data_IF_147764575658
#
_entry.id   IF_147764575658
#
_cell.length_a   1.000
_cell.length_b   1.000
_cell.length_c   1.000
_cell.angle_alpha   90.00
_cell.angle_beta   90.00
_cell.angle_gamma   90.00
#
_symmetry.space_group_name_H-M   'P 1'
#
loop_
_entity.id
_entity.type
_entity.pdbx_description
1 polymer ?
#
# COMPACT_ATOMS: atom_id res chain seq x y z
N UNK A 1 -25.58 30.31 21.96
CA UNK A 1 -25.55 29.41 20.68
C UNK A 1 -24.39 29.26 19.85
N UNK A 2 -23.23 30.36 20.50
CA UNK A 2 -22.17 30.22 19.34
C UNK A 2 -21.62 28.97 19.87
N UNK A 3 -21.27 28.59 20.97
CA UNK A 3 -19.97 27.59 21.72
C UNK A 3 -20.63 26.48 21.23
N UNK A 4 -21.96 25.53 21.35
CA UNK A 4 -22.51 24.38 21.21
C UNK A 4 -22.25 24.52 19.55
N UNK A 5 -22.61 25.19 18.71
CA UNK A 5 -22.10 25.40 17.17
C UNK A 5 -20.62 24.92 16.54
N UNK A 6 -20.15 25.71 17.34
CA UNK A 6 -18.46 25.99 17.56
C UNK A 6 -18.12 24.44 17.65
N UNK A 7 -18.54 24.00 18.32
CA UNK A 7 -17.78 22.73 19.04
C UNK A 7 -18.53 21.43 18.05
N UNK A 8 -19.99 21.47 17.64
CA UNK A 8 -20.28 20.85 16.59
C UNK A 8 -19.84 20.87 14.79
N UNK A 9 -19.24 21.77 15.01
CA UNK A 9 -18.67 22.22 13.53
C UNK A 9 -17.58 21.71 13.69
N UNK A 10 -16.70 21.83 14.69
CA UNK A 10 -15.07 21.20 15.07
C UNK A 10 -14.90 19.82 15.44
N UNK A 11 -16.51 19.32 15.87
CA UNK A 11 -16.73 17.68 16.10
C UNK A 11 -17.04 17.40 14.25
N UNK A 12 -17.62 18.37 13.74
CA UNK A 12 -17.96 17.81 11.86
C UNK A 12 -16.62 17.52 11.31
N UNK A 13 -15.62 18.69 11.45
CA UNK A 13 -14.53 18.71 10.96
C UNK A 13 -13.26 17.68 11.48
N UNK A 14 -13.30 17.65 12.55
CA UNK A 14 -12.42 16.47 13.14
C UNK A 14 -12.75 15.11 12.75
N UNK A 15 -14.12 15.02 12.90
CA UNK A 15 -14.83 13.23 12.04
C UNK A 15 -14.69 13.14 10.64
N UNK A 16 -14.87 14.52 9.54
CA UNK A 16 -14.83 14.61 8.74
C UNK A 16 -12.97 13.42 8.27
N UNK A 17 -13.33 12.84 6.94
CA UNK A 17 -12.19 12.15 6.76
C UNK A 17 -11.47 13.04 5.92
N UNK A 18 -10.94 13.96 6.59
CA UNK A 18 -9.81 14.80 5.40
C UNK A 18 -8.74 13.77 5.05
N UNK A 19 -8.77 13.70 3.60
CA UNK A 19 -7.64 13.20 2.75
C UNK A 19 -6.58 14.22 2.91
N UNK A 20 -5.51 13.36 3.29
CA UNK A 20 -3.83 14.08 3.45
C UNK A 20 -3.63 14.24 1.89
N UNK A 21 -3.58 15.36 1.40
CA UNK A 21 -3.16 16.05 0.15
C UNK A 21 -1.92 16.39 0.40
N UNK A 22 -0.60 15.50 -0.29
CA UNK A 22 0.72 16.04 -0.58
C UNK A 22 0.94 17.22 -1.85
N UNK A 23 0.99 18.48 -0.55
CA UNK A 23 1.72 19.36 -0.75
C UNK A 23 2.83 19.48 -0.56
N UNK A 24 4.18 19.20 -1.58
CA UNK A 24 5.86 19.20 -1.56
C UNK A 24 6.00 20.38 -1.30
N UNK A 25 5.79 21.54 -2.62
CA UNK A 25 5.42 22.58 -3.11
C UNK A 25 5.30 23.89 -1.54
N UNK A 26 4.39 23.44 -0.92
CA UNK A 26 4.03 24.64 0.35
C UNK A 26 4.85 23.99 1.09
N UNK A 27 5.12 23.10 1.78
CA UNK A 27 6.18 21.95 2.83
C UNK A 27 7.35 22.93 2.44
N UNK A 28 7.95 22.66 1.30
CA UNK A 28 9.44 23.41 0.87
C UNK A 28 9.86 24.52 1.14
N UNK A 29 8.91 25.73 0.86
CA UNK A 29 8.72 26.94 0.80
C UNK A 29 8.23 27.31 2.15
N UNK A 30 7.24 27.15 2.88
CA UNK A 30 6.73 27.50 4.64
C UNK A 30 8.26 26.90 5.15
N UNK A 31 9.37 25.55 5.17
CA UNK A 31 10.71 25.59 5.62
C UNK A 31 11.34 26.71 5.16
N UNK A 32 11.43 26.85 3.73
CA UNK A 32 12.63 28.24 3.47
C UNK A 32 12.37 29.11 4.03
N UNK A 33 10.85 29.28 4.33
CA UNK A 33 10.10 30.99 5.45
C UNK A 33 10.78 31.20 6.57
N UNK A 34 10.63 29.46 7.35
CA UNK A 34 11.14 29.42 8.73
C UNK A 34 9.91 29.52 9.25
N UNK A 35 8.71 29.06 8.87
CA UNK A 35 7.79 28.80 9.42
C UNK A 35 7.98 27.56 10.47
N UNK A 36 6.75 27.54 11.59
CA UNK A 36 6.76 26.54 12.41
C UNK A 36 5.84 25.38 12.11
N UNK A 37 6.32 24.51 11.33
CA UNK A 37 5.53 23.47 10.70
C UNK A 37 4.63 22.89 11.53
N UNK A 38 3.51 22.60 10.99
CA UNK A 38 2.11 21.62 12.07
C UNK A 38 2.59 20.07 11.47
N UNK A 39 3.07 19.99 12.68
CA UNK A 39 3.63 18.68 12.50
C UNK A 39 3.68 17.83 11.84
N UNK A 40 5.41 17.72 11.50
CA UNK A 40 5.80 16.10 10.86
C UNK A 40 4.92 15.13 11.31
N UNK A 41 3.63 14.57 10.72
CA UNK A 41 3.34 13.20 11.03
C UNK A 41 4.44 12.42 10.28
N UNK A 42 5.36 11.72 11.10
CA UNK A 42 5.79 10.50 10.79
C UNK A 42 4.51 9.53 11.56
N UNK A 43 3.57 9.67 11.39
CA UNK A 43 2.41 8.65 11.52
C UNK A 43 2.75 7.04 11.43
N UNK A 44 3.01 6.32 12.60
CA UNK A 44 3.73 4.77 12.24
C UNK A 44 3.08 4.45 11.73
N UNK A 45 3.85 4.22 9.92
CA UNK A 45 2.86 3.83 9.17
C UNK A 45 1.57 2.58 9.22
N UNK A 46 2.47 1.72 9.81
CA UNK A 46 2.32 0.63 10.16
C UNK A 46 1.10 0.67 11.33
N UNK A 47 1.22 1.94 12.05
CA UNK A 47 -0.30 1.43 13.43
C UNK A 47 -1.09 1.77 12.71
N UNK A 48 -1.69 3.03 11.50
CA UNK A 48 -2.68 3.56 10.59
C UNK A 48 -3.18 2.34 10.06
N UNK A 49 -2.24 1.72 9.63
CA UNK A 49 -2.51 0.59 8.56
C UNK A 49 -2.90 -1.04 9.44
N UNK A 50 -2.57 -0.84 10.44
CA UNK A 50 -2.67 -1.81 11.66
C UNK A 50 -4.26 -1.95 12.11
N UNK A 51 -4.96 -0.55 12.49
CA UNK A 51 -6.03 -0.22 12.73
C UNK A 51 -6.89 -0.39 11.68
N UNK A 52 -6.71 -0.07 10.56
CA UNK A 52 -7.79 0.00 9.00
C UNK A 52 -7.88 -1.42 8.71
N UNK A 53 -7.14 -2.48 9.06
CA UNK A 53 -6.90 -3.86 8.59
C UNK A 53 -7.62 -4.61 9.92
N UNK A 54 -7.56 -4.21 10.89
CA UNK A 54 -8.85 -4.67 12.43
C UNK A 54 -10.01 -4.30 12.17
N UNK A 55 -9.86 -3.02 11.49
CA UNK A 55 -11.11 -2.72 10.85
C UNK A 55 -11.94 -3.45 10.13
N UNK A 56 -11.29 -3.79 8.77
CA UNK A 56 -11.66 -4.82 8.13
C UNK A 56 -11.96 -6.04 7.94
N UNK A 57 -11.20 -6.65 8.76
CA UNK A 57 -11.48 -7.89 9.77
C UNK A 57 -12.36 -8.12 11.06
N UNK A 58 -13.16 -6.89 11.46
CA UNK A 58 -13.79 -7.19 12.10
C UNK A 58 -15.52 -6.70 11.53
N UNK A 59 -15.49 -5.96 10.07
CA UNK A 59 -16.50 -6.35 9.50
C UNK A 59 -16.74 -6.93 8.72
N UNK A 60 -15.81 -8.34 8.17
CA UNK A 60 -15.79 -9.53 8.05
C UNK A 60 -15.52 -8.96 6.35
N UNK A 61 -14.41 -8.79 5.99
CA UNK A 61 -14.22 -8.15 4.63
C UNK A 61 -13.22 -9.37 4.55
N UNK A 62 -11.96 -9.81 5.10
CA UNK A 62 -11.23 -10.93 4.89
C UNK A 62 -12.53 -12.10 4.10
N UNK A 63 -13.42 -12.84 4.51
CA UNK A 63 -13.71 -13.38 3.54
C UNK A 63 -14.51 -13.31 2.31
N UNK A 64 -14.26 -12.18 2.31
CA UNK A 64 -14.94 -11.29 0.64
C UNK A 64 -13.30 -11.88 0.25
N UNK A 65 -12.28 -10.99 0.58
CA UNK A 65 -11.54 -11.37 -0.47
C UNK A 65 -10.65 -12.00 -0.86
N UNK A 66 -11.09 -12.96 -0.24
CA UNK A 66 -10.59 -14.68 -0.51
C UNK A 66 -11.39 -15.02 -1.71
N UNK A 67 -12.12 -14.79 -2.46
CA UNK A 67 -13.18 -14.63 -3.36
C UNK A 67 -12.69 -14.84 -4.41
N UNK A 68 -11.72 -13.15 -4.45
CA UNK A 68 -11.50 -12.59 -5.62
C UNK A 68 -9.53 -12.95 -6.15
N UNK A 69 -9.26 -14.09 -5.50
CA UNK A 69 -8.15 -14.83 -6.26
C UNK A 69 -8.31 -15.67 -7.70
N UNK A 70 -7.57 -14.77 -8.83
CA UNK A 70 -7.72 -14.87 -10.03
C UNK A 70 -6.47 -16.32 -10.19
N UNK A 71 -7.59 -17.39 -10.14
CA UNK A 71 -6.04 -18.45 -10.66
C UNK A 71 -6.37 -18.37 -12.23
N UNK A 72 -6.10 -17.96 -12.94
CA UNK A 72 -5.73 -17.74 -13.90
C UNK A 72 -4.22 -17.72 -14.33
N UNK A 73 -3.90 -17.50 -13.01
CA UNK A 73 -2.38 -17.42 -13.77
C UNK A 73 -1.69 -19.09 -13.64
N UNK A 74 -0.90 -19.16 -14.83
CA UNK A 74 -0.15 -20.09 -15.13
C UNK A 74 1.01 -20.47 -14.12
N UNK A 75 1.33 -19.87 -13.39
CA UNK A 75 2.46 -20.13 -12.28
C UNK A 75 1.97 -19.60 -10.69
N UNK A 76 1.90 -20.54 -10.28
CA UNK A 76 1.39 -19.86 -8.71
C UNK A 76 3.04 -19.25 -8.11
N UNK A 77 2.48 -18.15 -7.29
CA UNK A 77 3.04 -17.39 -6.80
C UNK A 77 3.51 -17.78 -5.37
N UNK A 78 4.54 -17.30 -4.64
CA UNK A 78 4.78 -17.96 -3.34
C UNK A 78 4.34 -16.91 -2.38
N UNK A 79 3.52 -15.68 -3.32
CA UNK A 79 2.93 -14.09 -2.25
C UNK A 79 1.49 -14.80 -2.56
N UNK A 80 0.95 -14.56 -0.98
CA UNK A 80 -0.55 -14.78 -1.13
C UNK A 80 -1.56 -13.95 -1.50
N UNK A 81 -2.10 -13.91 -2.11
CA UNK A 81 -3.13 -12.94 -3.10
C UNK A 81 -3.68 -12.00 -1.91
N UNK A 82 -4.35 -11.92 -0.98
CA UNK A 82 -4.44 -11.09 -0.13
C UNK A 82 -3.37 -10.17 0.44
N UNK A 83 -2.39 -10.81 0.45
CA UNK A 83 -0.88 -9.73 0.84
C UNK A 83 -0.90 -8.19 -0.59
N UNK A 84 -1.30 -9.24 -1.62
CA UNK A 84 -1.40 -7.81 -2.80
C UNK A 84 -2.21 -7.45 -2.98
N UNK A 85 -3.64 -7.75 -2.63
CA UNK A 85 -5.06 -6.89 -2.02
C UNK A 85 -4.38 -5.73 -0.99
N UNK A 86 -3.72 -6.32 0.18
CA UNK A 86 -3.82 -5.35 1.21
C UNK A 86 -2.36 -4.34 0.90
N UNK A 87 -1.81 -4.82 0.11
CA UNK A 87 -1.03 -4.04 -0.34
C UNK A 87 -1.35 -2.82 -1.23
N UNK A 88 -2.81 -3.34 -2.42
CA UNK A 88 -3.37 -2.53 -2.76
C UNK A 88 -4.25 -1.45 -2.25
N UNK A 89 -4.67 -2.00 -1.32
CA UNK A 89 -5.56 -1.07 -0.17
C UNK A 89 -4.25 0.16 0.35
N UNK A 90 -3.23 -0.14 1.12
CA UNK A 90 -2.80 0.67 1.38
C UNK A 90 -2.17 1.76 0.47
N UNK A 91 -2.02 1.89 -0.44
CA UNK A 91 -1.81 2.47 -1.72
C UNK A 91 -2.95 3.71 -1.88
N UNK A 92 -4.33 2.94 -1.86
CA UNK A 92 -5.75 3.57 -2.04
C UNK A 92 -5.93 4.66 -0.65
N UNK A 93 -5.58 3.82 0.98
CA UNK A 93 -5.62 4.69 1.61
C UNK A 93 -4.43 5.36 2.18
N UNK A 94 -3.37 5.09 1.54
CA UNK A 94 -1.80 6.39 1.45
C UNK A 94 -2.25 7.51 0.82
N UNK A 95 -3.20 7.75 -0.15
CA UNK A 95 -3.86 8.55 -1.19
C UNK A 95 -2.36 8.58 -2.14
N UNK A 96 -2.10 7.40 -2.44
CA UNK A 96 -0.75 7.72 -3.46
C UNK A 96 -1.43 7.77 -4.91
N UNK A 97 -1.18 8.69 -5.32
CA UNK A 97 -1.61 9.07 -7.16
C UNK A 97 -1.31 8.37 -7.62
N UNK A 98 0.02 7.77 -8.15
CA UNK A 98 0.57 6.98 -8.58
C UNK A 98 0.95 5.83 -8.46
N UNK A 99 1.05 4.94 -9.31
CA UNK A 99 0.99 3.51 -8.64
C UNK A 99 2.32 3.21 -8.31
N UNK A 100 3.20 3.80 -9.15
CA UNK A 100 4.63 3.58 -8.96
C UNK A 100 5.27 4.00 -7.70
N UNK A 101 4.73 5.05 -6.68
CA UNK A 101 5.00 5.40 -5.69
C UNK A 101 4.90 4.25 -4.63
N UNK A 102 3.85 3.03 -5.21
CA UNK A 102 3.95 1.86 -3.94
C UNK A 102 5.27 1.37 -3.82
N UNK A 103 6.19 1.50 -4.13
CA UNK A 103 7.62 1.05 -4.39
C UNK A 103 8.46 1.51 -3.32
N UNK A 104 8.38 3.07 -3.62
CA UNK A 104 9.55 3.68 -2.40
C UNK A 104 8.93 4.29 -1.18
N UNK A 105 7.06 4.11 -1.22
CA UNK A 105 6.71 3.99 0.01
C UNK A 105 6.26 2.73 0.60
N UNK A 106 5.45 1.87 0.41
CA UNK A 106 5.01 1.12 0.52
C UNK A 106 5.93 -0.14 0.45
N UNK A 107 6.62 -0.67 -0.33
CA UNK A 107 7.30 -1.78 0.03
C UNK A 107 8.30 -1.99 -0.08
N UNK A 108 8.97 -0.45 0.65
CA UNK A 108 10.57 -0.34 1.43
C UNK A 108 10.25 -0.23 2.32
N UNK A 109 9.10 0.13 3.27
CA UNK A 109 8.96 -0.04 4.53
C UNK A 109 8.60 -1.34 5.28
N UNK A 110 9.61 -1.68 5.81
CA UNK A 110 9.76 -3.10 6.56
C UNK A 110 8.62 -3.31 7.46
N UNK A 111 7.71 -2.46 8.48
CA UNK A 111 6.69 -2.75 9.22
C UNK A 111 5.26 -2.88 8.19
N UNK A 112 5.42 -2.33 7.46
CA UNK A 112 3.94 -2.57 6.50
C UNK A 112 4.28 -3.76 5.81
N UNK A 113 5.39 -4.64 5.07
CA UNK A 113 5.76 -5.37 4.63
C UNK A 113 5.54 -6.90 5.94
N UNK A 114 5.75 -6.58 7.30
CA UNK A 114 5.52 -7.48 8.36
C UNK A 114 4.06 -7.61 8.40
N UNK A 115 3.28 -6.35 8.93
CA UNK A 115 1.71 -6.48 8.59
C UNK A 115 1.13 -7.28 7.61
N UNK A 116 1.33 -7.22 5.95
CA UNK A 116 0.79 -8.09 5.20
C UNK A 116 1.39 -9.45 5.04
N UNK A 117 2.37 -9.78 5.99
CA UNK A 117 2.68 -11.49 6.45
C UNK A 117 3.79 -11.77 6.18
N UNK A 118 4.74 -10.57 5.05
CA UNK A 118 6.37 -10.88 4.93
C UNK A 118 6.73 -11.05 5.95
N UNK A 119 7.37 -12.62 6.00
CA UNK A 119 9.03 -12.25 6.82
C UNK A 119 10.21 -11.26 6.37
N UNK A 120 10.82 -11.16 7.63
CA UNK A 120 12.11 -10.24 7.59
C UNK A 120 12.87 -10.66 6.67
N UNK A 121 13.01 -11.91 6.05
CA UNK A 121 13.72 -12.66 4.69
C UNK A 121 13.45 -12.17 3.66
N UNK A 122 12.19 -12.33 3.39
CA UNK A 122 11.26 -11.80 1.96
C UNK A 122 11.39 -10.76 1.69
N UNK A 123 11.09 -9.81 2.85
CA UNK A 123 11.73 -8.12 2.81
C UNK A 123 13.11 -8.02 2.54
N UNK A 124 14.00 -8.65 2.63
CA UNK A 124 15.44 -8.26 2.44
C UNK A 124 15.64 -8.61 1.07
N UNK A 125 15.25 -9.89 0.64
CA UNK A 125 15.65 -10.73 -0.42
C UNK A 125 14.63 -10.91 -1.26
N UNK A 126 13.72 -10.78 -1.39
CA UNK A 126 13.02 -10.88 -2.28
C UNK A 126 12.15 -12.09 -2.19
N UNK A 127 10.93 -12.50 -2.82
CA UNK A 127 9.96 -13.59 -2.65
C UNK A 127 10.30 -14.39 -3.68
N UNK A 128 10.99 -14.53 -4.68
CA UNK A 128 11.36 -14.56 -6.12
C UNK A 128 12.99 -14.24 -6.28
N UNK A 129 13.76 -15.45 -7.04
CA UNK A 129 15.14 -15.55 -7.38
C UNK A 129 15.05 -14.95 -8.82
N UNK A 130 13.93 -13.96 -9.47
CA UNK A 130 13.91 -13.87 -10.43
C UNK A 130 14.53 -12.68 -10.94
N UNK A 131 15.53 -12.56 -11.39
CA UNK A 131 16.26 -11.32 -12.04
C UNK A 131 17.82 -11.11 -10.83
N UNK A 132 17.67 -12.35 -10.06
CA UNK A 132 18.79 -12.70 -9.49
C UNK A 132 20.17 -13.90 -10.58
N UNK A 133 19.41 -13.93 -11.50
CA UNK A 133 20.16 -14.78 -12.52
C UNK A 133 20.24 -14.22 -14.04
N UNK A 134 21.04 -13.53 -14.15
CA UNK A 134 21.69 -12.51 -15.01
C UNK A 134 22.91 -11.93 -14.57
N UNK A 135 24.10 -11.92 -14.59
CA UNK A 135 25.27 -11.89 -16.07
C UNK A 135 26.44 -12.97 -15.34
N UNK A 136 26.45 -14.19 -15.97
CA UNK A 136 27.59 -14.71 -16.15
C UNK A 136 28.85 -13.97 -16.93
N UNK A 137 29.79 -13.59 -15.67
CA UNK A 137 31.27 -13.00 -16.67
C UNK A 137 31.10 -13.40 -18.05
N UNK A 138 31.13 -12.41 -18.94
CA UNK A 138 32.09 -12.80 -20.28
C UNK A 138 31.22 -11.80 -21.43
N UNK A 139 31.93 -10.42 -21.19
CA UNK A 139 32.30 -9.36 -21.80
C UNK A 139 32.38 -8.66 -21.40
N UNK A 140 33.41 -7.88 -21.71
CA UNK A 140 34.17 -6.71 -21.07
C UNK A 140 33.46 -5.04 -22.13
N UNK A 141 31.89 -4.79 -21.42
CA UNK A 141 30.97 -3.94 -21.88
C UNK A 141 30.11 -3.49 -20.47
N UNK A 142 31.08 -2.10 -20.11
CA UNK A 142 30.25 -1.21 -19.16
C UNK A 142 29.00 -1.68 -17.92
N UNK A 143 29.48 -2.39 -16.69
CA UNK A 143 29.03 -1.62 -15.23
C UNK A 143 27.55 -2.34 -15.11
N UNK A 144 27.15 -3.41 -15.57
CA UNK A 144 25.82 -3.34 -14.79
C UNK A 144 25.92 -4.02 -13.69
N UNK A 145 26.11 -3.33 -12.39
CA UNK A 145 25.61 -4.00 -10.82
C UNK A 145 24.51 -4.44 -10.75
N UNK A 146 24.83 -5.95 -9.91
CA UNK A 146 23.28 -6.45 -9.82
C UNK A 146 22.21 -5.98 -9.25
N UNK A 147 20.98 -6.06 -9.60
CA UNK A 147 19.64 -4.81 -9.66
C UNK A 147 19.84 -5.23 -7.98
N UNK A 148 20.10 -3.84 -6.87
CA UNK A 148 19.44 -4.10 -5.72
C UNK A 148 18.14 -4.00 -5.65
N UNK A 149 17.92 -5.26 -4.51
CA UNK A 149 16.62 -5.98 -4.01
C UNK A 149 15.63 -4.71 -3.51
N UNK A 150 14.74 -4.28 -3.61
CA UNK A 150 13.68 -3.22 -4.26
C UNK A 150 12.36 -3.88 -3.45
N UNK A 151 12.74 -4.17 -2.53
CA UNK A 151 11.65 -5.54 -1.67
C UNK A 151 10.92 -6.32 -1.71
N UNK A 152 10.33 -6.97 -1.18
CA UNK A 152 9.62 -8.52 -1.13
C UNK A 152 9.15 -8.89 -2.50
N UNK A 153 8.14 -7.68 -3.24
CA UNK A 153 7.25 -7.74 -4.57
C UNK A 153 7.55 -6.82 -5.50
N UNK A 154 7.55 -6.43 -6.77
CA UNK A 154 7.43 -5.29 -7.76
C UNK A 154 6.17 -5.26 -8.10
N UNK A 155 6.35 -4.05 -8.29
CA UNK A 155 5.08 -3.27 -8.68
C UNK A 155 4.03 -4.03 -9.67
N UNK A 156 5.05 -4.23 -10.69
CA UNK A 156 4.16 -4.62 -11.59
C UNK A 156 3.60 -6.42 -11.78
N UNK A 157 3.89 -6.80 -11.04
CA UNK A 157 3.49 -7.92 -10.15
C UNK A 157 2.16 -7.65 -9.16
N UNK A 158 2.66 -6.28 -8.66
CA UNK A 158 1.05 -6.33 -8.15
C UNK A 158 -0.31 -5.72 -9.43
N UNK A 159 0.36 -5.05 -9.74
CA UNK A 159 -0.50 -4.08 -11.03
C UNK A 159 -1.24 -5.58 -11.90
N UNK A 160 0.11 -6.55 -12.41
CA UNK A 160 -0.94 -7.89 -13.35
C UNK A 160 -1.78 -8.09 -12.41
N UNK A 161 -1.37 -8.31 -10.81
CA UNK A 161 -2.49 -9.20 -9.62
C UNK A 161 -3.69 -8.93 -9.65
N UNK A 162 -3.69 -7.45 -9.68
CA UNK A 162 -5.31 -6.60 -9.57
C UNK A 162 -5.75 -6.67 -10.93
N UNK A 163 -5.20 -6.34 -12.08
CA UNK A 163 -6.16 -6.26 -13.59
C UNK A 163 -6.11 -7.83 -13.84
N UNK A 164 -5.90 -8.89 -12.94
CA UNK A 164 -6.52 -9.95 -13.68
C UNK A 164 -7.64 -10.17 -12.64
N UNK A 165 -8.45 -9.87 -11.75
CA UNK A 165 -9.60 -10.09 -10.46
C UNK A 165 -10.68 -9.65 -12.40
N UNK A 166 -11.48 -10.58 -12.29
CA UNK A 166 -12.11 -10.68 -13.34
C UNK A 166 -13.44 -9.80 -12.70
N UNK A 167 -14.54 -8.89 -13.82
CA UNK A 167 -15.46 -7.79 -13.37
C UNK A 167 -16.42 -8.84 -12.65
N UNK A 168 -16.88 -10.11 -12.71
CA UNK A 168 -18.43 -10.75 -12.09
C UNK A 168 -17.84 -11.18 -10.50
N UNK A 169 -16.47 -11.26 -10.21
CA UNK A 169 -15.88 -11.08 -9.28
C UNK A 169 -15.62 -10.02 -8.44
N UNK A 170 -15.30 -8.55 -8.69
CA UNK A 170 -15.26 -7.29 -8.53
C UNK A 170 -16.91 -7.03 -8.04
N UNK A 171 -17.85 -7.30 -8.92
CA UNK A 171 -19.07 -7.11 -8.75
C UNK A 171 -19.74 -8.08 -7.23
N UNK A 172 -19.09 -8.84 -7.36
CA UNK A 172 -20.36 -9.66 -6.39
C UNK A 172 -19.29 -9.24 -5.13
N UNK A 173 -17.82 -8.75 -5.12
CA UNK A 173 -16.99 -8.06 -4.29
C UNK A 173 -17.67 -6.74 -3.66
N UNK A 174 -18.14 -5.89 -4.16
CA UNK A 174 -18.79 -4.82 -4.19
C UNK A 174 -19.94 -5.03 -3.75
N UNK A 175 -21.52 -6.16 -4.13
CA UNK A 175 -22.23 -6.16 -3.70
C UNK A 175 -22.51 -6.56 -2.06
N UNK A 176 -21.53 -7.11 -2.05
CA UNK A 176 -21.36 -8.23 -0.90
C UNK A 176 -20.82 -6.84 0.34
N UNK A 177 -20.05 -6.08 0.00
CA UNK A 177 -19.76 -5.05 1.17
C UNK A 177 -20.64 -4.25 1.15
N UNK A 178 -21.48 -4.08 0.27
CA UNK A 178 -22.39 -2.85 0.44
C UNK A 178 -23.86 -3.47 1.62
N UNK A 179 -23.97 -4.90 1.67
CA UNK A 179 -24.59 -5.82 2.85
C UNK A 179 -24.18 -5.51 4.16
N UNK A 180 -22.75 -5.74 3.52
CA UNK A 180 -21.71 -5.52 4.99
C UNK A 180 -22.18 -4.03 6.25
N UNK A 181 -22.10 -3.01 5.37
CA UNK A 181 -22.27 -1.85 5.75
C UNK A 181 -23.79 -1.25 5.85
#
# INVERSE_FOLDING_TARGET
MGLINDASQNIADRLTWHTANRDQAGIAKNLADGQDIPEVYGLGEAGLFDEFFYFLDHLGFKDLFMGLDPKSKKRESNVPFMAIIFIYLMRIVAGLKFFWHIDPVILHCQSLMRIVGFNGRQIREGTCNRGKEKTPCDSDEEGRQPTKIRGPVCPNFIASSIAAITAPALERLFNRAIVLL
#
